data_IF_734267745841
#
_entry.id   IF_734267745841
#
_cell.length_a   1.000
_cell.length_b   1.000
_cell.length_c   1.000
_cell.angle_alpha   90.00
_cell.angle_beta   90.00
_cell.angle_gamma   90.00
#
_symmetry.space_group_name_H-M   'P 1'
#
loop_
_entity.id
_entity.type
_entity.pdbx_description
1 polymer ?
#
# COMPACT_ATOMS: atom_id res chain seq x y z
N UNK A 1 12.52 15.54 3.69
CA UNK A 1 10.78 15.67 4.06
C UNK A 1 11.07 15.76 5.31
N UNK A 2 10.97 15.34 6.36
CA UNK A 2 11.24 15.64 7.86
C UNK A 2 12.14 16.10 7.92
N UNK A 3 13.29 16.68 7.65
CA UNK A 3 13.93 17.50 7.85
C UNK A 3 13.69 19.23 7.37
N UNK A 4 13.10 18.97 6.66
CA UNK A 4 12.54 20.22 5.91
C UNK A 4 10.68 20.75 6.29
N UNK A 5 10.09 19.74 6.67
CA UNK A 5 8.84 20.10 7.90
C UNK A 5 9.40 20.56 9.25
N UNK A 6 10.20 20.12 9.45
CA UNK A 6 11.67 20.88 10.73
C UNK A 6 11.07 21.99 11.04
N UNK A 7 11.75 22.56 9.60
CA UNK A 7 11.68 24.47 9.96
C UNK A 7 10.55 24.99 9.11
N UNK A 8 9.32 24.45 9.34
CA UNK A 8 7.77 24.17 9.12
C UNK A 8 7.18 24.12 9.83
N UNK A 9 6.87 24.90 11.41
CA UNK A 9 6.44 24.24 12.37
C UNK A 9 4.72 24.25 12.16
N UNK A 10 4.35 25.32 11.25
CA UNK A 10 2.73 25.68 11.01
C UNK A 10 2.17 24.21 9.90
N UNK A 11 3.19 24.36 8.81
CA UNK A 11 2.88 23.66 8.01
C UNK A 11 2.74 21.96 8.15
N UNK A 12 4.32 21.34 9.52
CA UNK A 12 3.86 20.39 10.20
C UNK A 12 2.88 20.29 10.76
N UNK A 13 1.96 20.94 11.30
CA UNK A 13 1.12 20.98 12.28
C UNK A 13 -0.19 20.74 11.27
N UNK A 14 -0.64 21.71 10.81
CA UNK A 14 -1.23 21.21 9.31
C UNK A 14 -1.46 19.74 8.68
N UNK A 15 -0.35 19.39 8.26
CA UNK A 15 0.07 18.23 8.09
C UNK A 15 -0.66 17.12 8.96
N UNK A 16 -0.56 17.16 10.14
CA UNK A 16 -0.86 16.17 11.15
C UNK A 16 -2.13 16.11 11.36
N UNK A 17 -3.19 17.64 11.44
CA UNK A 17 -4.11 17.60 11.14
C UNK A 17 -5.09 16.55 10.09
N UNK A 18 -4.40 16.86 8.78
CA UNK A 18 -5.10 16.53 7.78
C UNK A 18 -4.92 14.83 8.15
N UNK A 19 -3.49 13.79 8.47
CA UNK A 19 -3.09 12.53 8.60
C UNK A 19 -4.46 12.51 9.79
N UNK A 20 -4.52 13.12 10.83
CA UNK A 20 -5.83 12.89 11.59
C UNK A 20 -6.88 12.57 10.87
N UNK A 21 -7.56 13.63 10.12
CA UNK A 21 -8.82 13.46 9.80
C UNK A 21 -8.91 12.29 8.53
N UNK A 22 -8.11 12.13 7.94
CA UNK A 22 -7.69 10.69 6.98
C UNK A 22 -8.09 9.80 7.92
N UNK A 23 -7.41 9.35 9.17
CA UNK A 23 -7.57 8.60 9.57
C UNK A 23 -8.94 8.10 10.38
N UNK A 24 -9.35 9.38 10.47
CA UNK A 24 -10.88 8.84 10.83
C UNK A 24 -11.71 8.88 9.90
N UNK A 25 -11.39 8.49 8.34
CA UNK A 25 -12.43 8.63 7.57
C UNK A 25 -12.54 6.92 7.20
N UNK A 26 -13.94 6.90 6.87
CA UNK A 26 -14.60 5.29 6.96
C UNK A 26 -13.65 4.39 5.82
N UNK A 27 -13.27 4.48 4.93
CA UNK A 27 -12.54 4.37 4.17
C UNK A 27 -11.55 3.86 4.79
N UNK A 28 -10.40 4.80 5.52
CA UNK A 28 -9.25 4.45 6.18
C UNK A 28 -9.63 3.29 7.35
N UNK A 29 -10.30 3.92 7.97
CA UNK A 29 -11.03 2.74 8.77
C UNK A 29 -11.53 0.96 8.74
N UNK A 30 -11.91 1.02 7.42
CA UNK A 30 -12.11 -0.10 6.98
C UNK A 30 -10.87 -0.55 6.18
N UNK A 31 -10.05 0.19 5.92
CA UNK A 31 -8.56 -0.97 5.63
C UNK A 31 -7.87 -1.52 6.87
N UNK A 32 -7.74 -0.50 7.48
CA UNK A 32 -7.15 -0.69 8.64
C UNK A 32 -7.66 -2.06 9.39
N UNK A 33 -9.34 -1.88 9.55
CA UNK A 33 -9.78 -3.39 10.19
C UNK A 33 -9.69 -4.33 9.11
N UNK A 34 -9.37 -4.84 7.86
CA UNK A 34 -9.64 -5.61 6.95
C UNK A 34 -7.93 -6.08 6.99
N UNK A 35 -7.03 -5.05 7.22
CA UNK A 35 -5.86 -5.32 7.48
C UNK A 35 -5.63 -6.11 8.67
N UNK A 36 -5.89 -5.44 9.77
CA UNK A 36 -5.97 -6.35 11.46
C UNK A 36 -6.60 -7.48 11.30
N UNK A 37 -7.16 -8.11 10.60
CA UNK A 37 -8.13 -9.30 10.33
C UNK A 37 -7.14 -10.08 9.49
N UNK A 38 -6.76 -9.85 8.71
CA UNK A 38 -5.72 -10.47 7.36
C UNK A 38 -4.24 -11.01 8.46
N UNK A 39 -3.86 -9.85 9.14
CA UNK A 39 -2.88 -9.94 9.57
C UNK A 39 -3.10 -10.93 11.03
N UNK A 40 -4.08 -11.28 11.68
CA UNK A 40 -4.29 -11.67 12.53
C UNK A 40 -5.05 -13.39 11.66
N UNK A 41 -5.10 -13.55 10.72
CA UNK A 41 -5.39 -14.88 10.21
C UNK A 41 -4.46 -15.69 10.22
N UNK A 42 -4.77 -16.90 11.17
CA UNK A 42 -4.01 -17.76 10.77
C UNK A 42 -3.27 -18.51 9.89
N UNK A 43 -4.92 -19.12 9.06
CA UNK A 43 -4.78 -19.66 7.82
C UNK A 43 -3.64 -18.74 6.71
N UNK A 44 -4.06 -17.47 6.57
CA UNK A 44 -3.22 -16.71 5.91
C UNK A 44 -1.98 -16.23 6.39
N UNK A 45 -1.46 -16.76 7.66
CA UNK A 45 -0.44 -16.71 7.83
C UNK A 45 0.43 -17.93 7.59
N UNK A 46 -0.27 -19.02 7.60
CA UNK A 46 0.35 -20.48 7.35
C UNK A 46 0.29 -20.78 5.48
N UNK A 47 -0.68 -20.00 4.84
CA UNK A 47 -0.37 -20.06 3.58
C UNK A 47 1.06 -18.95 3.12
N UNK A 48 1.20 -17.84 4.04
CA UNK A 48 2.36 -17.45 3.34
C UNK A 48 3.56 -17.82 3.78
N UNK A 49 3.64 -18.46 4.73
CA UNK A 49 4.93 -19.45 5.19
C UNK A 49 5.38 -20.53 4.29
N UNK A 50 4.39 -21.62 4.08
CA UNK A 50 3.94 -22.03 2.99
C UNK A 50 5.04 -21.54 1.14
N UNK A 51 4.10 -20.35 1.13
CA UNK A 51 4.79 -19.78 -0.22
C UNK A 51 6.57 -19.25 -0.09
N UNK A 52 6.93 -18.40 1.11
CA UNK A 52 8.10 -18.38 1.49
C UNK A 52 9.00 -19.89 1.19
N UNK A 53 8.36 -20.80 2.16
CA UNK A 53 8.69 -22.39 1.57
C UNK A 53 9.02 -23.16 0.64
N UNK A 54 7.81 -22.63 -0.55
CA UNK A 54 8.06 -23.13 -1.53
C UNK A 54 8.84 -22.73 -2.64
N UNK A 55 9.16 -20.85 -2.52
CA UNK A 55 10.02 -20.10 -2.76
C UNK A 55 11.47 -20.34 -2.65
N UNK A 56 11.70 -20.78 -1.55
CA UNK A 56 13.46 -20.79 -0.83
C UNK A 56 13.43 -22.85 -1.79
N UNK A 57 12.93 -23.56 -1.80
CA UNK A 57 13.03 -24.70 -2.54
C UNK A 57 13.10 -24.77 -4.07
N UNK A 58 12.46 -23.49 -4.53
CA UNK A 58 12.35 -23.62 -5.96
C UNK A 58 13.94 -22.90 -6.54
N UNK A 59 14.43 -22.03 -5.64
CA UNK A 59 15.95 -21.22 -5.55
C UNK A 59 16.52 -22.81 -5.15
N UNK A 60 16.62 -23.48 -4.13
CA UNK A 60 17.63 -24.27 -3.40
C UNK A 60 17.50 -25.37 -4.99
N UNK A 61 16.73 -25.86 -5.65
CA UNK A 61 16.85 -26.72 -6.28
C UNK A 61 16.93 -26.31 -7.80
N UNK A 62 16.85 -25.11 -8.50
CA UNK A 62 17.88 -24.01 -9.11
C UNK A 62 19.09 -24.21 -8.56
N UNK A 63 19.87 -24.02 -7.82
CA UNK A 63 21.32 -23.66 -7.30
C UNK A 63 21.76 -25.57 -7.32
N UNK A 64 20.98 -26.33 -6.81
CA UNK A 64 21.66 -28.13 -7.12
C UNK A 64 21.18 -28.59 -8.83
N UNK A 65 20.84 -27.77 -9.49
CA UNK A 65 20.42 -27.88 -10.89
C UNK A 65 19.49 -29.87 -10.61
N UNK A 66 18.61 -29.27 -9.61
CA UNK A 66 17.45 -30.03 -9.83
C UNK A 66 15.80 -29.95 -10.48
N UNK A 67 16.06 -30.09 -11.80
CA UNK A 67 14.92 -29.52 -12.57
C UNK A 67 13.38 -30.21 -12.71
N UNK A 68 13.29 -31.41 -12.12
CA UNK A 68 11.80 -31.99 -11.47
C UNK A 68 11.47 -31.85 -10.45
N UNK A 69 12.50 -31.59 -9.52
CA UNK A 69 11.98 -30.86 -7.86
C UNK A 69 11.93 -29.99 -8.32
N UNK A 70 12.65 -29.04 -8.80
CA UNK A 70 12.07 -27.48 -9.19
C UNK A 70 10.99 -27.36 -9.77
N UNK A 71 10.83 -28.25 -10.62
CA UNK A 71 8.73 -28.08 -11.85
C UNK A 71 7.88 -28.04 -10.54
N UNK A 72 8.00 -29.34 -9.72
CA UNK A 72 7.41 -29.69 -8.19
C UNK A 72 7.27 -28.46 -7.86
N UNK A 73 8.28 -27.77 -7.15
CA UNK A 73 8.00 -26.63 -6.21
C UNK A 73 7.41 -25.46 -7.03
N UNK A 74 8.06 -25.38 -7.97
CA UNK A 74 7.01 -24.34 -9.02
C UNK A 74 5.44 -24.54 -8.92
N UNK A 75 5.06 -25.62 -9.48
CA UNK A 75 3.28 -26.05 -9.54
C UNK A 75 3.14 -26.13 -8.14
N UNK A 76 3.74 -26.53 -6.94
CA UNK A 76 3.16 -25.77 -5.47
C UNK A 76 3.18 -24.64 -5.41
N UNK A 77 4.02 -23.90 -5.82
CA UNK A 77 4.12 -22.52 -5.26
C UNK A 77 3.06 -21.55 -6.01
N UNK A 78 2.84 -21.73 -7.37
CA UNK A 78 1.64 -21.53 -8.20
C UNK A 78 0.34 -21.86 -7.47
N UNK A 79 -0.23 -23.07 -6.96
CA UNK A 79 -1.43 -23.92 -6.22
C UNK A 79 -2.01 -22.59 -5.22
N UNK A 80 -0.24 -22.45 -4.23
CA UNK A 80 -0.55 -21.99 -3.07
C UNK A 80 -0.65 -20.12 -3.22
N UNK A 81 -0.14 -20.13 -4.25
CA UNK A 81 -0.32 -18.62 -4.88
C UNK A 81 -2.01 -18.41 -5.06
N UNK A 82 -2.23 -18.95 -6.27
CA UNK A 82 -3.81 -18.68 -6.56
C UNK A 82 -4.88 -18.94 -5.34
N UNK A 83 -4.55 -19.98 -4.34
CA UNK A 83 -5.51 -19.99 -3.20
C UNK A 83 -4.70 -18.82 -2.07
N UNK A 84 -3.89 -18.32 -2.12
CA UNK A 84 -3.66 -16.74 -1.43
C UNK A 84 -4.36 -15.73 -2.36
N UNK A 85 -4.21 -15.43 -3.52
CA UNK A 85 -5.06 -14.38 -3.91
C UNK A 85 -6.19 -14.82 -4.22
N UNK A 86 -6.86 -16.24 -4.38
CA UNK A 86 -8.74 -16.30 -4.21
C UNK A 86 -9.26 -15.99 -2.56
N UNK A 87 -8.03 -15.71 -1.50
CA UNK A 87 -8.54 -16.12 -0.50
C UNK A 87 -9.36 -14.44 -0.07
N UNK A 88 -10.73 -14.84 0.32
CA UNK A 88 -11.86 -13.05 0.54
C UNK A 88 -11.37 -12.31 1.52
N UNK A 89 -10.29 -12.70 2.33
CA UNK A 89 -9.62 -11.74 3.15
C UNK A 89 -8.57 -11.20 2.18
N UNK A 90 -7.87 -11.56 1.71
CA UNK A 90 -6.75 -11.03 0.73
C UNK A 90 -7.78 -10.20 -0.53
N UNK A 91 -8.36 -10.51 -1.19
CA UNK A 91 -9.18 -10.02 -2.26
C UNK A 91 -10.04 -8.29 -1.25
N UNK A 92 -10.59 -8.86 0.05
CA UNK A 92 -11.11 -7.42 0.57
C UNK A 92 -9.94 -6.60 0.95
N UNK A 93 -8.75 -7.09 1.11
CA UNK A 93 -7.78 -6.55 1.91
C UNK A 93 -7.13 -5.30 0.52
N UNK A 94 -7.33 -5.72 -0.52
CA UNK A 94 -6.52 -5.22 -2.10
C UNK A 94 -7.58 -4.91 -2.29
N UNK A 95 -9.09 -4.99 -2.26
CA UNK A 95 -10.00 -3.59 -2.60
C UNK A 95 -9.97 -2.55 -1.66
N UNK A 96 -10.07 -2.67 -0.27
CA UNK A 96 -10.26 -1.42 0.52
C UNK A 96 -8.79 -0.73 0.46
N UNK A 97 -7.49 -1.22 0.25
CA UNK A 97 -6.24 -0.38 -0.17
C UNK A 97 -6.34 0.11 -1.23
N UNK A 98 -7.30 -0.57 -2.63
CA UNK A 98 -7.19 0.61 -3.73
C UNK A 98 -8.22 1.82 -3.50
N UNK A 99 -9.35 1.26 -2.54
CA UNK A 99 -10.08 2.54 -1.96
C UNK A 99 -9.58 3.67 -1.66
N UNK A 100 -8.73 3.29 -0.30
CA UNK A 100 -7.74 4.33 0.50
C UNK A 100 -6.50 5.12 -0.33
N UNK A 101 -5.92 4.32 -1.00
CA UNK A 101 -4.98 4.91 -2.19
C UNK A 101 -5.75 5.81 -3.47
N UNK A 102 -7.16 5.81 -3.72
CA UNK A 102 -7.98 6.53 -4.43
C UNK A 102 -8.01 8.07 -3.47
N UNK A 103 -8.92 7.51 -1.91
CA UNK A 103 -8.73 8.98 -1.58
C UNK A 103 -7.17 9.60 -1.46
N UNK A 104 -6.35 9.17 -1.20
CA UNK A 104 -5.06 9.71 -1.11
C UNK A 104 -4.85 10.56 -2.49
N UNK A 105 -4.50 9.51 -3.33
CA UNK A 105 -4.66 10.15 -4.61
C UNK A 105 -5.71 11.76 -5.03
N UNK A 106 -6.21 11.28 -4.23
CA UNK A 106 -7.75 12.60 -4.54
C UNK A 106 -7.51 14.07 -3.74
N UNK A 107 -6.61 13.58 -2.63
CA UNK A 107 -6.41 14.75 -1.44
C UNK A 107 -5.10 15.32 -1.91
N UNK A 108 -4.20 14.66 -2.71
CA UNK A 108 -3.34 14.96 -3.07
C UNK A 108 -2.96 15.87 -4.33
N UNK A 109 -3.71 15.45 -4.92
CA UNK A 109 -4.32 15.76 -6.66
C UNK A 109 -5.08 17.58 -6.40
N UNK A 110 -5.68 17.76 -5.28
CA UNK A 110 -6.63 18.48 -5.05
C UNK A 110 -6.00 19.59 -4.38
N UNK A 111 -5.05 19.12 -3.61
CA UNK A 111 -3.60 20.08 -2.96
C UNK A 111 -2.92 20.93 -3.79
N UNK A 112 -2.28 20.18 -4.79
CA UNK A 112 -1.34 20.24 -5.60
C UNK A 112 -2.39 21.29 -6.95
N UNK A 113 -3.57 21.07 -7.24
CA UNK A 113 -4.78 21.83 -8.03
C UNK A 113 -4.46 23.54 -7.83
N UNK A 114 -4.71 23.29 -6.17
CA UNK A 114 -4.92 24.43 -5.50
C UNK A 114 -3.74 25.73 -5.11
N UNK A 115 -2.76 24.75 -5.33
CA UNK A 115 -1.59 25.33 -4.38
C UNK A 115 -0.89 25.97 -5.92
N UNK A 116 -1.13 25.40 -7.24
CA UNK A 116 -0.37 25.52 -8.54
C UNK A 116 -1.40 26.89 -8.99
N UNK A 117 -2.39 26.62 -8.74
CA UNK A 117 -3.76 27.87 -9.14
C UNK A 117 -3.21 29.20 -8.25
N UNK A 118 -2.66 29.11 -6.69
CA UNK A 118 -2.45 30.49 -5.70
C UNK A 118 -1.09 31.15 -6.45
N UNK A 119 -0.50 29.79 -6.93
CA UNK A 119 1.41 30.50 -7.94
C UNK A 119 1.04 31.44 -8.53
N UNK A 120 0.65 30.49 -9.60
CA UNK A 120 -0.08 31.26 -11.19
C UNK A 120 -1.04 32.88 -10.83
N UNK A 121 -1.48 32.91 -9.91
CA UNK A 121 -2.37 33.73 -9.49
C UNK A 121 -1.56 35.04 -9.09
N UNK A 122 -0.62 34.85 -7.84
CA UNK A 122 0.20 35.68 -7.79
C UNK A 122 1.04 35.97 -8.77
N UNK A 123 1.89 35.25 -9.82
CA UNK A 123 2.66 35.93 -10.78
C UNK A 123 1.52 36.52 -11.69
N UNK A 124 0.23 36.63 -11.87
CA UNK A 124 -0.34 37.43 -12.85
C UNK A 124 -0.99 38.81 -11.93
N UNK A 125 -0.47 38.88 -11.12
CA UNK A 125 -1.05 39.95 -10.10
C UNK A 125 0.43 40.63 -9.82
N UNK A 126 1.66 40.33 -9.74
CA UNK A 126 2.68 40.91 -10.11
C UNK A 126 3.36 41.70 -11.69
N UNK A 127 2.81 40.90 -12.33
CA UNK A 127 3.08 41.44 -13.72
C UNK A 127 2.46 42.79 -14.22
N UNK A 128 0.70 43.14 -13.30
CA UNK A 128 0.22 44.39 -13.36
C UNK A 128 0.47 45.44 -12.70
N UNK A 129 1.88 45.46 -11.65
CA UNK A 129 2.02 46.45 -11.03
C UNK A 129 3.31 46.83 -11.91
#
# INVERSE_FOLDING_TARGET
MEEQLAKEPHVAQELAALQRLLSDHPIVQEFQEIQARALQNQGLLELEEALKQAQKEIVQFEHYEKPEAKKAAEQRYASLTNEYEQHPLVVAYRQALLQADELLQYVTTEIQKKMNKAIEEDETNASKN
#
